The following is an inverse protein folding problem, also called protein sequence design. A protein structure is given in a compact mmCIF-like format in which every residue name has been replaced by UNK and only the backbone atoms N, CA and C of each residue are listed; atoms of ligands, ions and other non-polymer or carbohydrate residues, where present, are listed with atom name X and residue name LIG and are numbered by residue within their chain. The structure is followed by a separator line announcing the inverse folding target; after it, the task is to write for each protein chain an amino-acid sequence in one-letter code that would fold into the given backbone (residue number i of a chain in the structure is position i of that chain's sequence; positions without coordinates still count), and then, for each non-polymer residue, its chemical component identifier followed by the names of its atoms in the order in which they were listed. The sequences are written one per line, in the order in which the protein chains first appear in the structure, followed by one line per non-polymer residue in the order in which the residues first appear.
data_IF_329291619193
#
_entry.id   IF_329291619193
#
_cell.length_a   1.000
_cell.length_b   1.000
_cell.length_c   1.000
_cell.angle_alpha   90.00
_cell.angle_beta   90.00
_cell.angle_gamma   90.00
#
_symmetry.space_group_name_H-M   'P 1'
#
loop_
_entity.id
_entity.type
_entity.pdbx_description
1 polymer ?
#
# COMPACT_ATOMS: atom_id res chain seq x y z
N UNK A 1 -14.21 17.62 -1.45
CA UNK A 1 -13.68 16.88 -2.03
C UNK A 1 -14.63 15.17 -1.88
N UNK A 2 -15.41 15.27 -2.81
CA UNK A 2 -15.85 13.80 -2.50
C UNK A 2 -14.71 12.35 -2.53
N UNK A 3 -14.61 11.83 -1.51
CA UNK A 3 -13.80 10.91 -1.65
C UNK A 3 -13.87 9.62 -2.83
N UNK A 4 -13.05 9.37 -3.70
CA UNK A 4 -13.01 8.80 -4.94
C UNK A 4 -12.83 7.16 -4.12
N UNK A 5 -13.15 6.10 -4.02
CA UNK A 5 -13.06 4.91 -3.93
C UNK A 5 -12.78 4.34 -5.02
N UNK A 6 -12.30 3.16 -5.24
CA UNK A 6 -11.49 2.36 -6.44
C UNK A 6 -11.21 0.96 -5.44
N UNK A 7 -11.96 0.00 -6.12
CA UNK A 7 -11.70 -1.85 -5.69
C UNK A 7 -10.45 -1.65 -6.48
N UNK A 8 -9.59 -2.28 -6.48
CA UNK A 8 -8.87 -3.16 -7.13
C UNK A 8 -8.99 -4.56 -7.31
N UNK A 9 -8.25 -5.22 -8.48
CA UNK A 9 -8.70 -6.36 -9.10
C UNK A 9 -7.51 -6.86 -8.77
N UNK A 10 -7.18 -8.22 -9.33
CA UNK A 10 -6.09 -9.21 -9.57
C UNK A 10 -6.04 -8.50 -10.82
N UNK A 11 -4.90 -8.09 -11.70
CA UNK A 11 -4.31 -7.73 -12.82
C UNK A 11 -4.19 -6.37 -12.74
N UNK A 12 -4.74 -5.93 -12.01
CA UNK A 12 -4.91 -3.73 -11.74
C UNK A 12 -3.53 -3.71 -11.43
N UNK A 13 -3.06 -2.21 -11.95
CA UNK A 13 -1.61 -2.09 -11.98
C UNK A 13 -2.11 -1.58 -10.36
N UNK A 14 -1.06 -2.11 -9.11
CA UNK A 14 -1.01 -1.70 -7.57
C UNK A 14 -1.14 -0.16 -7.82
N UNK A 15 -1.82 0.47 -6.69
CA UNK A 15 -1.73 2.10 -6.99
C UNK A 15 -0.55 2.90 -6.09
N UNK A 16 -0.16 3.85 -6.61
CA UNK A 16 1.29 4.81 -6.36
C UNK A 16 1.14 4.90 -4.90
N UNK A 17 0.65 3.87 -3.97
CA UNK A 17 0.15 4.14 -2.33
C UNK A 17 1.77 4.42 -1.64
N UNK A 18 1.92 5.30 -0.53
CA UNK A 18 3.21 4.89 0.32
C UNK A 18 2.89 5.15 1.56
N UNK A 19 3.65 4.41 1.98
CA UNK A 19 3.61 4.21 3.38
C UNK A 19 5.24 4.48 3.75
N UNK A 20 5.34 5.25 5.38
CA UNK A 20 6.48 4.99 6.40
C UNK A 20 7.08 3.71 6.84
N UNK A 21 8.22 3.42 6.06
CA UNK A 21 9.03 2.01 6.43
C UNK A 21 8.94 2.07 7.98
N UNK A 22 8.36 1.31 8.56
CA UNK A 22 8.28 1.04 9.81
C UNK A 22 9.64 1.12 11.12
N UNK A 23 10.46 0.77 10.36
CA UNK A 23 12.07 -0.04 10.80
C UNK A 23 12.70 1.34 10.77
N UNK A 24 12.69 2.43 9.32
CA UNK A 24 13.24 3.38 9.20
C UNK A 24 12.70 4.86 8.76
N UNK A 25 11.57 4.50 9.24
CA UNK A 25 10.46 6.10 9.07
C UNK A 25 10.22 6.81 7.79
N UNK A 26 11.34 6.16 6.99
CA UNK A 26 11.25 6.88 5.58
C UNK A 26 10.17 6.00 4.32
N UNK A 27 9.85 7.20 4.04
CA UNK A 27 8.70 6.74 2.74
C UNK A 27 8.97 5.96 1.72
N UNK A 28 8.14 4.47 1.68
CA UNK A 28 8.34 3.89 0.52
C UNK A 28 6.97 3.63 -0.24
N UNK A 29 7.44 3.35 -1.46
CA UNK A 29 6.68 2.75 -2.74
C UNK A 29 6.05 1.33 -2.35
N UNK A 30 4.76 1.32 -2.70
CA UNK A 30 4.31 -0.28 -2.74
C UNK A 30 5.16 -0.52 -4.04
N UNK A 31 5.09 0.29 -5.25
CA UNK A 31 5.71 -0.10 -6.41
C UNK A 31 7.28 -0.27 -6.00
N UNK A 32 7.88 -0.08 -5.66
CA UNK A 32 9.31 -0.65 -5.30
C UNK A 32 8.74 -2.20 -4.75
N UNK A 33 8.53 -2.63 -3.83
CA UNK A 33 8.49 -3.83 -3.04
C UNK A 33 7.70 -5.11 -3.98
N UNK A 34 7.43 -4.88 -5.22
CA UNK A 34 6.39 -5.71 -6.50
C UNK A 34 7.39 -6.48 -7.06
N UNK A 35 8.38 -6.35 -6.90
CA UNK A 35 9.88 -7.40 -7.54
C UNK A 35 10.56 -8.39 -6.61
N UNK A 36 9.65 -8.60 -5.05
CA UNK A 36 9.68 -9.23 -4.26
C UNK A 36 8.98 -10.02 -3.70
N UNK A 37 8.90 -11.24 -2.99
CA UNK A 37 7.89 -11.52 -2.30
C UNK A 37 7.53 -11.09 -1.10
N UNK A 38 6.09 -10.19 -1.27
CA UNK A 38 5.75 -9.08 -0.17
C UNK A 38 4.48 -9.82 0.45
N UNK A 39 4.22 -9.95 1.74
CA UNK A 39 3.38 -9.62 2.84
C UNK A 39 2.32 -9.09 3.44
N UNK A 40 0.88 -7.94 2.49
CA UNK A 40 0.60 -7.20 3.37
C UNK A 40 -1.06 -7.39 3.83
N UNK A 41 -0.33 -7.20 5.16
CA UNK A 41 -1.36 -7.29 5.82
C UNK A 41 -2.06 -5.90 6.67
N UNK A 42 -3.76 -5.90 6.72
CA UNK A 42 -4.19 -4.74 6.89
C UNK A 42 -4.74 -5.26 8.36
N UNK A 43 -3.98 -4.61 9.00
CA UNK A 43 -4.75 -4.57 10.66
C UNK A 43 -5.91 -3.67 10.99
N UNK A 44 -6.47 -4.14 12.26
CA UNK A 44 -7.81 -3.47 12.18
C UNK A 44 -6.91 -2.33 13.58
N UNK A 45 -7.01 -1.57 13.37
CA UNK A 45 -6.52 -0.56 14.23
C UNK A 45 -7.87 0.52 14.37
N UNK A 46 -8.30 0.03 16.16
CA UNK A 46 -8.96 0.40 16.65
C UNK A 46 -8.51 1.91 17.10
N UNK A 47 -9.00 2.80 16.40
CA UNK A 47 -8.38 4.58 16.64
C UNK A 47 -9.28 5.03 17.20
#
# INVERSE_FOLDING_TARGET
MARRSKVLRVGDKASDFRLPNAKTGEEVWLADLLGQPLMLYFGRGTW
#
